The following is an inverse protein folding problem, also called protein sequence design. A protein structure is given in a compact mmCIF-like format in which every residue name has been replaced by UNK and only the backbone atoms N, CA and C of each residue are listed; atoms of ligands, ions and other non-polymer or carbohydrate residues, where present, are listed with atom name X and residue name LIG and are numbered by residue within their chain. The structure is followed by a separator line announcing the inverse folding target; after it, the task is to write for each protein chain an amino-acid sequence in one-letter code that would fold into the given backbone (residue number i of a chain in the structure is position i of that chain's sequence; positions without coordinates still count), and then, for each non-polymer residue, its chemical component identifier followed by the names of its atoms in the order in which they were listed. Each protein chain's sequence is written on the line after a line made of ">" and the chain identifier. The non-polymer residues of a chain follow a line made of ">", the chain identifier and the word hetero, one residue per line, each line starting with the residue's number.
data_IF_808295867899
#
_entry.id   IF_808295867899
#
_cell.length_a   1.000
_cell.length_b   1.000
_cell.length_c   1.000
_cell.angle_alpha   90.00
_cell.angle_beta   90.00
_cell.angle_gamma   90.00
#
_symmetry.space_group_name_H-M   'P 1'
#
loop_
_entity.id
_entity.type
_entity.pdbx_description
1 polymer ?
#
# COMPACT_ATOMS: atom_id res chain seq x y z
N UNK A 1 -18.97 -1.10 -18.23
CA UNK A 1 -18.15 0.43 -17.41
C UNK A 1 -17.23 0.01 -16.35
N UNK A 2 -16.44 -0.06 -15.97
CA UNK A 2 -15.32 -0.05 -15.00
C UNK A 2 -15.46 0.90 -13.80
N UNK A 3 -16.19 0.70 -13.01
CA UNK A 3 -16.84 1.38 -12.00
C UNK A 3 -15.42 1.73 -11.08
N UNK A 4 -14.77 2.10 -11.07
CA UNK A 4 -13.60 2.51 -10.42
C UNK A 4 -13.75 3.58 -9.08
N UNK A 5 -14.88 4.21 -8.78
CA UNK A 5 -15.35 4.49 -7.84
C UNK A 5 -15.64 3.77 -6.71
N UNK A 6 -17.16 2.87 -7.31
CA UNK A 6 -17.12 1.72 -6.42
C UNK A 6 -15.98 1.08 -5.93
N UNK A 7 -14.77 0.17 -6.70
CA UNK A 7 -14.13 -0.28 -6.89
C UNK A 7 -12.70 0.67 -5.09
N UNK A 8 -12.77 1.82 -6.02
CA UNK A 8 -11.62 2.41 -4.66
C UNK A 8 -12.40 2.62 -3.37
N UNK A 9 -13.88 2.51 -3.75
CA UNK A 9 -14.80 2.35 -2.15
C UNK A 9 -14.34 1.55 -0.99
N UNK A 10 -14.63 0.64 -1.64
CA UNK A 10 -14.32 -0.92 -1.26
C UNK A 10 -12.71 -1.21 -0.82
N UNK A 11 -11.86 -0.63 -1.91
CA UNK A 11 -10.27 -0.82 -1.07
C UNK A 11 -10.14 0.14 0.63
N UNK A 12 -10.37 1.32 0.10
CA UNK A 12 -10.81 1.88 1.18
C UNK A 12 -11.66 1.81 2.45
N UNK A 13 -12.94 0.95 2.36
CA UNK A 13 -13.58 -0.03 3.52
C UNK A 13 -12.51 -0.84 4.05
N UNK A 14 -11.78 -1.54 3.33
CA UNK A 14 -10.37 -2.58 3.58
C UNK A 14 -9.80 -2.26 4.70
N UNK A 15 -9.17 -1.00 3.88
CA UNK A 15 -8.33 -0.78 4.73
C UNK A 15 -8.73 -0.13 6.13
N UNK A 16 -9.67 1.12 5.78
CA UNK A 16 -10.55 1.54 7.33
C UNK A 16 -10.74 0.09 8.80
N UNK A 17 -11.08 -1.17 8.10
CA UNK A 17 -11.92 -2.21 8.78
C UNK A 17 -10.10 -2.66 9.58
N UNK A 18 -8.89 -2.63 8.38
CA UNK A 18 -7.56 -3.04 9.12
C UNK A 18 -6.95 -1.63 10.23
N UNK A 19 -7.35 -0.52 9.97
CA UNK A 19 -6.46 0.71 11.05
C UNK A 19 -5.43 1.02 9.93
N UNK A 20 -5.36 0.81 8.57
CA UNK A 20 -4.05 1.25 7.57
C UNK A 20 -4.26 2.50 6.99
N UNK A 21 -5.39 3.45 7.54
CA UNK A 21 -5.25 4.83 6.96
C UNK A 21 -4.29 5.73 7.05
N UNK A 22 -3.18 5.36 8.00
CA UNK A 22 -1.65 6.49 8.46
C UNK A 22 -0.89 5.50 7.41
N UNK A 23 -0.93 4.30 6.55
CA UNK A 23 -0.42 4.18 5.77
C UNK A 23 -0.18 5.17 4.08
N UNK A 24 0.86 5.49 3.34
CA UNK A 24 0.99 6.14 2.25
C UNK A 24 0.46 4.77 1.12
N UNK A 25 -0.51 5.09 0.75
CA UNK A 25 -0.92 4.76 -0.62
C UNK A 25 -1.85 5.60 -1.78
N UNK A 26 -2.03 5.18 -2.96
CA UNK A 26 -2.60 5.41 -3.86
C UNK A 26 -3.49 4.51 -4.75
N UNK A 27 -4.67 5.23 -5.18
CA UNK A 27 -5.58 4.14 -6.11
C UNK A 27 -6.48 4.96 -7.31
N UNK A 28 -6.33 4.51 -8.10
CA UNK A 28 -6.62 4.28 -9.69
C UNK A 28 -5.80 6.34 -10.19
N UNK A 29 -4.36 6.00 -9.44
CA UNK A 29 -3.44 6.91 -10.01
C UNK A 29 -1.95 6.32 -10.35
N UNK A 30 -1.40 6.60 -11.51
CA UNK A 30 -0.49 5.81 -11.66
C UNK A 30 0.25 7.16 -11.68
N UNK A 31 0.18 8.20 -11.65
CA UNK A 31 1.32 9.82 -12.09
C UNK A 31 1.11 10.29 -10.77
N UNK A 32 0.61 9.74 -9.65
CA UNK A 32 1.05 9.98 -8.21
C UNK A 32 2.27 10.55 -7.90
N UNK A 33 2.85 11.07 -7.44
CA UNK A 33 4.58 11.21 -6.57
C UNK A 33 4.17 11.10 -5.23
N UNK A 34 3.39 10.35 -4.97
CA UNK A 34 3.30 10.20 -3.09
C UNK A 34 4.78 9.20 -3.02
N UNK A 35 5.70 9.49 -2.13
CA UNK A 35 6.95 8.76 -1.58
C UNK A 35 6.23 7.92 -0.62
N UNK A 36 7.05 6.63 -0.69
CA UNK A 36 7.13 4.99 -0.63
C UNK A 36 5.34 4.60 -0.74
N UNK A 37 4.68 5.12 -1.28
CA UNK A 37 3.56 4.34 -1.55
C UNK A 37 3.30 3.07 -2.09
N UNK A 38 2.14 2.55 -1.53
CA UNK A 38 1.89 1.13 -2.56
C UNK A 38 0.53 2.03 -3.53
N UNK A 39 0.70 1.61 -4.95
CA UNK A 39 -0.01 1.75 -5.95
C UNK A 39 -1.23 0.53 -6.13
N UNK A 40 -2.06 0.93 -6.44
CA UNK A 40 -3.41 0.24 -7.03
C UNK A 40 -3.76 0.95 -8.02
N UNK A 41 -3.87 0.72 -9.19
CA UNK A 41 -4.25 1.99 -10.76
C UNK A 41 -4.43 0.64 -11.83
N UNK A 42 -5.50 1.22 -12.93
CA UNK A 42 -5.34 0.16 -14.23
C UNK A 42 -4.41 0.95 -15.03
N UNK A 43 -4.02 -0.10 -15.62
CA UNK A 43 -3.31 0.26 -17.05
C UNK A 43 -3.00 -0.47 -18.22
N UNK A 44 -4.03 -0.04 -19.40
CA UNK A 44 -3.74 -1.14 -20.14
C UNK A 44 -5.03 -2.54 -20.16
N UNK A 45 -6.23 -2.30 -19.25
CA UNK A 45 -6.69 -3.06 -18.89
C UNK A 45 -6.57 -4.14 -17.66
N UNK A 46 -5.15 -3.67 -17.31
CA UNK A 46 -5.07 -4.84 -16.29
C UNK A 46 -4.67 -3.95 -14.86
N UNK A 47 -5.16 -4.41 -13.95
CA UNK A 47 -5.02 -3.92 -12.61
C UNK A 47 -3.32 -3.70 -12.40
N UNK A 48 -2.88 -3.22 -11.69
CA UNK A 48 -1.29 -2.98 -11.25
C UNK A 48 -0.76 -2.63 -9.99
N UNK A 49 -0.22 -3.60 -9.50
CA UNK A 49 0.11 -2.83 -7.62
C UNK A 49 1.70 -2.68 -7.88
N UNK A 50 2.12 -1.42 -7.13
CA UNK A 50 4.00 -1.77 -7.21
C UNK A 50 4.15 -0.98 -5.75
N UNK A 51 5.20 -0.72 -5.09
CA UNK A 51 5.51 -0.02 -4.18
C UNK A 51 6.67 0.69 -4.42
N UNK A 52 6.86 2.03 -4.06
CA UNK A 52 7.40 3.22 -4.32
C UNK A 52 8.53 3.80 -3.54
N UNK A 53 9.78 4.42 -3.40
CA UNK A 53 10.90 4.56 -3.41
C UNK A 53 10.45 5.94 -2.40
N UNK A 54 11.50 6.58 -2.04
CA UNK A 54 11.44 7.93 -1.28
C UNK A 54 11.45 8.82 -2.39
N UNK A 55 11.90 9.03 -3.75
CA UNK A 55 11.45 9.64 -5.14
C UNK A 55 10.28 9.11 -6.11
N UNK A 56 9.74 8.14 -5.54
CA UNK A 56 8.43 7.89 -5.87
C UNK A 56 8.78 7.23 -7.21
N UNK A 57 9.96 6.02 -7.33
CA UNK A 57 10.41 5.12 -8.47
C UNK A 57 10.06 3.71 -7.97
N UNK A 58 9.49 3.19 -8.95
CA UNK A 58 8.91 1.85 -8.58
C UNK A 58 10.27 0.83 -7.64
N UNK A 59 9.77 0.51 -6.51
CA UNK A 59 10.80 -0.68 -5.95
C UNK A 59 10.78 -1.81 -6.58
N UNK A 60 11.41 -2.74 -7.39
CA UNK A 60 11.29 -3.94 -7.63
C UNK A 60 10.85 -4.42 -9.11
N UNK A 61 9.02 -4.74 -9.09
CA UNK A 61 8.69 -4.67 -9.86
C UNK A 61 6.98 -4.58 -9.78
N UNK A 62 6.07 -4.19 -10.83
CA UNK A 62 5.03 -4.19 -11.11
C UNK A 62 4.33 -5.30 -10.94
N UNK A 63 3.19 -5.56 -10.49
CA UNK A 63 2.12 -7.11 -10.76
C UNK A 63 1.10 -6.38 -11.28
N UNK A 64 0.87 -7.04 -12.33
CA UNK A 64 0.08 -7.33 -13.11
C UNK A 64 -1.35 -8.68 -12.99
N UNK A 65 -2.30 -7.91 -12.76
CA UNK A 65 -3.46 -8.95 -12.50
C UNK A 65 -4.91 -8.01 -13.77
N UNK A 66 -5.58 -9.80 -13.95
CA UNK A 66 -6.75 -9.13 -15.23
C UNK A 66 -7.70 -9.08 -13.94
N UNK A 67 -7.96 -9.16 -12.70
CA UNK A 67 -8.55 -10.00 -11.75
C UNK A 67 -8.36 -8.92 -10.76
N UNK A 68 -9.72 -8.07 -10.56
CA UNK A 68 -9.45 -6.62 -9.39
C UNK A 68 -9.80 -7.32 -7.88
N UNK A 69 -10.49 -8.14 -7.87
CA UNK A 69 -10.52 -8.90 -6.93
C UNK A 69 -8.58 -9.45 -6.20
N UNK A 70 -7.97 -10.16 -6.89
CA UNK A 70 -6.78 -10.56 -6.85
C UNK A 70 -5.57 -9.32 -6.61
N UNK A 71 -6.18 -8.15 -7.35
CA UNK A 71 -5.48 -6.91 -7.04
C UNK A 71 -5.12 -6.61 -5.90
N UNK A 72 -6.29 -6.47 -5.47
CA UNK A 72 -6.81 -5.90 -4.54
C UNK A 72 -6.60 -6.43 -3.19
N UNK A 73 -6.59 -7.89 -3.35
CA UNK A 73 -6.31 -9.11 -2.29
C UNK A 73 -4.29 -8.49 -1.90
N UNK A 74 -3.84 -8.68 -3.30
CA UNK A 74 -2.44 -8.52 -3.25
C UNK A 74 -1.90 -6.72 -3.11
N UNK A 75 -3.12 -5.99 -2.84
CA UNK A 75 -2.31 -4.24 -2.45
C UNK A 75 -2.76 -4.63 -0.88
N UNK A 76 -4.09 -4.97 -0.08
CA UNK A 76 -3.33 -5.45 0.99
C UNK A 76 -2.50 -6.13 1.67
N UNK A 77 -2.31 -6.80 0.81
CA UNK A 77 -1.27 -7.97 1.52
C UNK A 77 0.29 -7.41 1.71
N UNK A 78 0.41 -6.27 0.29
CA UNK A 78 1.48 -5.61 0.50
C UNK A 78 1.53 -3.97 1.58
N UNK A 79 0.35 -3.82 1.48
CA UNK A 79 0.35 -2.67 3.10
C UNK A 79 0.67 -3.50 4.61
N UNK A 80 0.20 -4.85 4.65
CA UNK A 80 0.56 -5.31 5.52
C UNK A 80 1.96 -5.98 5.94
N UNK A 81 2.23 -6.68 4.53
CA UNK A 81 4.14 -6.46 4.70
C UNK A 81 5.38 -5.20 4.82
N UNK A 82 4.33 -4.26 4.28
CA UNK A 82 5.22 -2.57 4.61
C UNK A 82 5.21 -2.85 6.04
N UNK A 83 3.88 -2.70 6.65
CA UNK A 83 4.10 -2.83 7.98
C UNK A 83 5.02 -3.65 8.89
N UNK A 84 5.16 -4.97 8.25
CA UNK A 84 6.05 -5.58 8.94
C UNK A 84 7.51 -5.26 9.27
N UNK A 85 7.73 -4.74 7.36
CA UNK A 85 8.86 -4.74 7.48
C UNK A 85 9.53 -2.93 8.22
N UNK A 86 8.70 -1.98 8.26
CA UNK A 86 8.78 -0.85 9.06
C UNK A 86 8.80 -1.18 10.73
N UNK A 87 8.50 -2.28 11.24
CA UNK A 87 8.63 -2.82 12.35
C UNK A 87 9.53 -3.19 12.36
N UNK A 88 10.26 -4.25 11.88
CA UNK A 88 11.66 -4.82 12.06
C UNK A 88 12.60 -4.19 11.65
N UNK A 89 12.46 -2.95 10.95
CA UNK A 89 13.43 -1.89 10.28
C UNK A 89 14.33 -0.82 11.45
N UNK A 90 12.45 -0.47 12.51
CA UNK A 90 12.82 -0.03 13.83
C UNK A 90 13.51 -0.59 14.98
N UNK A 91 12.87 -1.99 14.81
CA UNK A 91 13.88 -3.27 15.99
C UNK A 91 14.97 -2.98 15.74
N UNK A 92 15.66 -3.04 14.29
CA UNK A 92 17.00 -3.20 14.40
C UNK A 92 17.76 -1.43 14.62
N UNK A 93 17.03 -0.86 14.97
CA UNK A 93 17.81 0.79 15.01
C UNK A 93 17.78 1.48 13.98
N UNK A 94 16.86 1.14 12.97
CA UNK A 94 16.73 2.19 11.38
C UNK A 94 15.46 3.02 11.89
N UNK A 95 16.06 4.16 11.43
CA UNK A 95 14.58 5.03 11.57
C UNK A 95 13.27 4.56 10.57
N UNK A 96 12.21 5.09 10.84
CA UNK A 96 10.86 4.11 9.71
C UNK A 96 10.91 5.51 8.21
N UNK A 97 10.79 4.70 7.56
CA UNK A 97 10.48 5.39 6.31
C UNK A 97 9.78 6.79 5.95
N UNK A 98 8.29 7.11 7.23
CA UNK A 98 7.84 8.22 7.25
C UNK A 98 7.33 7.76 8.80
N UNK A 99 7.06 8.69 9.51
CA UNK A 99 5.75 8.94 10.70
C UNK A 99 4.89 7.62 10.65
N UNK A 100 4.27 6.90 11.23
CA UNK A 100 2.85 6.22 11.42
C UNK A 100 2.56 5.65 12.89
N UNK A 101 1.49 5.64 13.13
CA UNK A 101 1.13 4.95 14.47
C UNK A 101 1.20 3.11 14.01
N UNK A 102 0.99 2.61 12.99
CA UNK A 102 1.28 1.45 12.70
C UNK A 102 3.05 0.94 12.95
N UNK A 103 3.60 1.27 13.16
CA UNK A 103 5.07 1.11 13.50
C UNK A 103 5.07 1.10 15.06
N UNK A 104 4.68 1.51 15.63
CA UNK A 104 4.29 0.82 17.17
C UNK A 104 4.34 -0.56 17.34
N UNK A 105 5.09 -1.12 18.42
CA UNK A 105 4.72 -2.53 18.62
C UNK A 105 3.54 -2.24 19.56
N UNK A 106 2.27 -2.97 19.58
CA UNK A 106 1.05 -2.66 20.86
C UNK A 106 2.00 -3.90 21.76
N UNK A 107 2.67 -4.71 21.68
CA UNK A 107 3.42 -4.71 22.92
C UNK A 107 4.92 -3.71 23.51
N UNK A 108 5.20 -3.15 22.98
CA UNK A 108 6.22 -2.06 23.72
C UNK A 108 5.64 -0.88 24.42
N UNK A 109 4.28 -0.82 24.70
CA UNK A 109 3.56 -0.34 25.57
C UNK A 109 3.51 -1.19 27.20
N UNK A 110 4.33 -2.15 27.42
CA UNK A 110 3.65 -3.16 29.04
C UNK A 110 5.33 -2.64 30.13
#
# INVERSE_FOLDING_TARGET
>A
MIDIDHMKCIVEQEIKKRHFESLHYVLFDEDSNLPWAIHLYLKNNKFIVNSRDDRSYIIGKSWEFENYEEAKHFFIKKMETFIQLNRLEIQTGHPPYYPSPLWDNPQNNK
#
